data_IF_022884994418
#
_entry.id   IF_022884994418
#
_cell.length_a   1.000
_cell.length_b   1.000
_cell.length_c   1.000
_cell.angle_alpha   90.00
_cell.angle_beta   90.00
_cell.angle_gamma   90.00
#
_symmetry.space_group_name_H-M   'P 1'
#
loop_
_entity.id
_entity.type
_entity.pdbx_description
1 polymer ?
#
# COMPACT_ATOMS: atom_id res chain seq x y z
N UNK A 1 -7.38 -16.54 -3.85
CA UNK A 1 -6.74 -17.46 -4.72
C UNK A 1 -5.54 -17.89 -5.00
N UNK A 2 -4.49 -17.09 -4.58
CA UNK A 2 -3.02 -17.65 -4.09
C UNK A 2 -2.49 -18.58 -3.59
N UNK A 3 -3.35 -18.64 -1.72
CA UNK A 3 -3.35 -20.25 -1.46
C UNK A 3 -3.84 -21.49 -1.87
N UNK A 4 -4.82 -21.31 -2.74
CA UNK A 4 -5.38 -22.95 -4.05
C UNK A 4 -4.16 -22.93 -4.90
N UNK A 5 -3.63 -21.90 -5.72
CA UNK A 5 -2.90 -22.25 -6.56
C UNK A 5 -1.47 -22.53 -6.10
N UNK A 6 -0.94 -22.10 -4.88
CA UNK A 6 0.10 -22.40 -4.56
C UNK A 6 0.11 -24.00 -3.86
N UNK A 7 -1.11 -24.52 -3.18
CA UNK A 7 -1.39 -25.78 -2.73
C UNK A 7 -1.92 -26.77 -3.73
N UNK A 8 -2.68 -26.12 -5.09
CA UNK A 8 -2.67 -26.88 -5.93
C UNK A 8 -1.77 -27.38 -6.66
N UNK A 9 -0.19 -26.72 -7.14
CA UNK A 9 1.31 -26.88 -7.68
C UNK A 9 1.66 -27.66 -6.54
N UNK A 10 1.49 -27.19 -5.44
CA UNK A 10 2.38 -28.64 -4.37
C UNK A 10 1.73 -30.05 -4.28
N UNK A 11 0.76 -30.07 -4.64
CA UNK A 11 -0.33 -31.29 -4.30
C UNK A 11 0.71 -31.98 -5.92
N UNK A 12 0.20 -31.35 -7.21
CA UNK A 12 0.32 -31.84 -8.43
C UNK A 12 2.21 -32.32 -8.83
N UNK A 13 2.77 -31.59 -7.62
CA UNK A 13 4.41 -32.18 -7.50
C UNK A 13 4.24 -33.59 -7.05
N UNK A 14 3.65 -33.54 -5.76
CA UNK A 14 4.00 -34.52 -5.00
C UNK A 14 3.09 -35.66 -5.79
N UNK A 15 2.31 -35.71 -6.33
CA UNK A 15 1.41 -36.65 -6.95
C UNK A 15 2.29 -37.42 -8.52
N UNK A 16 2.68 -36.23 -8.80
CA UNK A 16 4.12 -36.51 -9.95
C UNK A 16 5.17 -37.44 -9.66
N UNK A 17 5.56 -37.41 -8.55
CA UNK A 17 6.48 -38.00 -7.96
C UNK A 17 6.15 -39.55 -7.20
N UNK A 18 4.81 -39.69 -6.71
CA UNK A 18 4.36 -40.70 -5.96
C UNK A 18 3.66 -41.79 -7.16
N UNK A 19 3.79 -41.50 -8.69
CA UNK A 19 3.59 -41.92 -9.87
C UNK A 19 4.57 -42.57 -10.41
N UNK A 20 5.80 -42.38 -10.18
CA UNK A 20 6.66 -43.28 -10.58
C UNK A 20 7.02 -43.11 -12.18
N UNK A 21 7.07 -41.50 -12.46
CA UNK A 21 7.04 -41.07 -13.86
C UNK A 21 8.72 -41.24 -14.18
N UNK A 22 9.27 -42.43 -14.29
CA UNK A 22 10.81 -42.83 -14.53
C UNK A 22 11.70 -42.19 -15.08
N UNK A 23 11.18 -41.67 -16.11
CA UNK A 23 11.80 -41.18 -17.47
C UNK A 23 11.80 -39.40 -16.92
N UNK A 24 13.00 -38.71 -16.51
CA UNK A 24 13.43 -37.84 -16.74
C UNK A 24 12.82 -36.26 -17.12
N UNK A 25 12.07 -35.82 -16.84
CA UNK A 25 10.62 -35.18 -17.28
C UNK A 25 10.38 -34.64 -16.07
N UNK A 26 10.50 -33.73 -15.97
CA UNK A 26 10.05 -33.06 -14.51
C UNK A 26 8.57 -32.18 -14.87
N UNK A 27 7.78 -32.67 -14.21
CA UNK A 27 6.60 -32.04 -14.73
C UNK A 27 6.38 -30.98 -14.72
N UNK A 28 6.10 -29.91 -16.20
CA UNK A 28 6.26 -28.93 -16.26
C UNK A 28 5.06 -28.22 -16.49
N UNK A 29 4.92 -27.40 -15.15
CA UNK A 29 3.48 -26.38 -15.29
C UNK A 29 3.67 -24.91 -15.43
N UNK A 30 2.80 -24.68 -17.05
CA UNK A 30 3.42 -23.75 -17.40
C UNK A 30 1.70 -22.68 -17.29
N UNK A 31 1.74 -21.52 -16.70
CA UNK A 31 0.49 -20.62 -17.05
C UNK A 31 0.45 -20.15 -18.45
N UNK A 32 -0.15 -20.44 -19.34
CA UNK A 32 -0.86 -19.79 -20.58
C UNK A 32 -1.53 -18.65 -21.20
N UNK A 33 -2.17 -18.13 -19.87
CA UNK A 33 -3.01 -17.06 -20.13
C UNK A 33 -2.15 -15.48 -19.88
N UNK A 34 -3.30 -14.65 -20.06
CA UNK A 34 -2.35 -12.84 -20.13
C UNK A 34 -2.64 -13.17 -18.56
N UNK A 35 -1.59 -12.42 -18.25
CA UNK A 35 -1.27 -12.03 -16.81
C UNK A 35 -2.14 -10.68 -16.07
N UNK A 36 -2.79 -11.05 -15.00
CA UNK A 36 -4.06 -10.48 -14.88
C UNK A 36 -3.60 -9.25 -14.32
N UNK A 37 -3.17 -8.44 -14.71
CA UNK A 37 -2.84 -6.79 -14.52
C UNK A 37 -4.11 -5.74 -13.95
N UNK A 38 -4.93 -5.89 -14.79
CA UNK A 38 -6.07 -5.05 -14.06
C UNK A 38 -6.67 -5.39 -12.86
N UNK A 39 -7.25 -6.85 -12.60
CA UNK A 39 -7.65 -6.92 -10.64
C UNK A 39 -6.63 -6.56 -10.22
N UNK A 40 -5.31 -6.79 -10.49
CA UNK A 40 -3.89 -6.49 -9.56
C UNK A 40 -3.97 -4.97 -9.27
N UNK A 41 -4.09 -4.68 -10.46
CA UNK A 41 -4.13 -2.38 -10.05
C UNK A 41 -4.97 -2.48 -9.25
N UNK A 42 -6.10 -2.64 -9.24
CA UNK A 42 -7.51 -2.62 -8.49
C UNK A 42 -7.16 -2.91 -7.06
N UNK A 43 -6.40 -3.71 -7.04
CA UNK A 43 -5.96 -3.94 -5.65
C UNK A 43 -5.36 -2.88 -4.83
N UNK A 44 -4.20 -3.10 -5.68
CA UNK A 44 -3.33 -1.61 -5.62
C UNK A 44 -3.59 -0.17 -4.89
N UNK A 45 -4.59 0.23 -6.46
CA UNK A 45 -5.60 1.51 -6.10
C UNK A 45 -6.57 1.48 -4.87
N UNK A 46 -6.52 0.02 -4.60
CA UNK A 46 -7.60 0.16 -3.09
C UNK A 46 -6.92 0.64 -2.21
N UNK A 47 -5.86 -0.36 -1.91
CA UNK A 47 -4.43 -0.14 -0.69
C UNK A 47 -4.02 1.80 -0.74
N UNK A 48 -3.93 2.54 -1.70
CA UNK A 48 -3.38 3.27 -1.71
C UNK A 48 -4.03 4.55 -1.80
N UNK A 49 -5.45 3.95 -1.99
CA UNK A 49 -6.58 5.17 -1.51
C UNK A 49 -6.76 5.31 0.12
N UNK A 50 -6.98 3.92 0.50
CA UNK A 50 -6.93 3.73 1.83
C UNK A 50 -6.04 4.51 2.53
N UNK A 51 -4.22 4.22 2.20
CA UNK A 51 -3.66 4.90 2.85
C UNK A 51 -3.15 6.55 2.51
N UNK A 52 -3.97 7.27 1.53
CA UNK A 52 -3.97 8.62 1.24
C UNK A 52 -5.41 9.12 1.93
N UNK A 53 -6.58 8.72 2.14
CA UNK A 53 -7.41 8.64 2.87
C UNK A 53 -7.26 8.98 4.39
N UNK A 54 -6.42 7.66 5.08
CA UNK A 54 -5.69 7.81 6.77
C UNK A 54 -4.97 9.41 6.44
N UNK A 55 -4.13 9.53 5.70
CA UNK A 55 -3.17 10.71 5.77
C UNK A 55 -3.91 11.82 6.15
N UNK A 56 -4.95 12.05 4.98
CA UNK A 56 -5.94 13.24 4.88
C UNK A 56 -6.87 13.56 6.63
N UNK A 57 -6.92 12.16 6.92
CA UNK A 57 -8.00 12.25 8.09
C UNK A 57 -6.98 12.82 9.21
N UNK A 58 -6.07 12.06 9.32
CA UNK A 58 -4.96 13.19 10.56
C UNK A 58 -4.81 14.06 10.36
N UNK A 59 -4.42 14.63 9.09
CA UNK A 59 -4.28 16.59 9.19
C UNK A 59 -5.62 16.59 9.25
N UNK A 60 -6.71 16.65 9.06
CA UNK A 60 -7.60 17.14 9.92
C UNK A 60 -7.97 17.12 10.81
N UNK A 61 -8.01 16.00 11.71
CA UNK A 61 -7.35 15.66 13.06
C UNK A 61 -6.40 16.96 13.87
N UNK A 62 -5.76 16.63 13.66
CA UNK A 62 -4.26 17.88 13.87
C UNK A 62 -5.49 18.80 14.16
N UNK A 63 -6.05 19.64 12.98
CA UNK A 63 -6.18 20.83 12.94
C UNK A 63 -7.55 21.05 13.95
N UNK A 64 -8.29 19.96 14.24
CA UNK A 64 -9.60 20.15 15.10
C UNK A 64 -8.55 19.98 16.47
N UNK A 65 -7.73 19.19 16.51
CA UNK A 65 -6.70 19.30 18.32
C UNK A 65 -6.20 20.69 18.23
N UNK A 66 -6.06 21.34 17.42
CA UNK A 66 -5.52 22.46 17.93
C UNK A 66 -6.68 23.59 17.93
N UNK A 67 -7.90 23.59 17.51
CA UNK A 67 -9.16 24.39 17.44
C UNK A 67 -9.47 23.91 19.03
N UNK A 68 -9.45 23.00 19.24
CA UNK A 68 -10.23 22.45 20.41
C UNK A 68 -9.51 22.83 21.11
N UNK A 69 -7.89 22.70 21.76
CA UNK A 69 -6.96 23.11 22.40
C UNK A 69 -6.86 24.72 22.53
N UNK A 70 -6.86 25.45 21.52
CA UNK A 70 -7.46 26.90 22.08
C UNK A 70 -8.73 27.53 22.00
N UNK A 71 -9.64 26.74 21.95
CA UNK A 71 -10.98 26.94 22.62
C UNK A 71 -11.12 26.46 24.36
N UNK A 72 -10.00 25.67 24.63
CA UNK A 72 -9.99 24.88 25.92
C UNK A 72 -9.61 26.10 26.66
N UNK A 73 -8.24 26.70 26.24
CA UNK A 73 -7.55 27.80 26.54
C UNK A 73 -8.38 28.94 27.02
N UNK A 74 -8.91 29.64 25.94
CA UNK A 74 -9.92 30.83 25.57
C UNK A 74 -11.27 30.36 27.01
N UNK A 75 -11.74 29.39 27.18
CA UNK A 75 -12.89 28.67 28.36
C UNK A 75 -12.36 28.93 29.48
N UNK A 76 -11.04 28.23 30.22
CA UNK A 76 -10.46 28.50 30.77
C UNK A 76 -10.02 29.93 31.45
N UNK A 77 -9.38 30.96 30.36
CA UNK A 77 -9.37 32.22 30.92
C UNK A 77 -10.75 32.98 31.34
N UNK A 78 -11.88 33.07 30.85
CA UNK A 78 -12.67 33.67 30.81
C UNK A 78 -13.79 32.84 31.81
N UNK A 79 -13.54 31.40 32.39
CA UNK A 79 -14.20 30.83 33.85
C UNK A 79 -13.36 31.74 34.97
N UNK A 80 -12.30 31.90 34.70
CA UNK A 80 -11.62 32.61 35.78
C UNK A 80 -11.76 34.48 35.81
N UNK A 81 -12.23 34.77 35.26
CA UNK A 81 -12.66 36.16 34.81
C UNK A 81 -14.12 36.54 36.09
N UNK A 82 -13.99 37.69 36.77
CA UNK A 82 -14.82 37.93 37.86
C UNK A 82 -16.13 38.16 36.78
N UNK A 83 -16.29 38.96 35.37
CA UNK A 83 -17.28 39.43 35.01
C UNK A 83 -17.21 38.86 33.44
N UNK A 84 -17.74 37.57 33.66
CA UNK A 84 -18.01 37.17 32.09
C UNK A 84 -18.67 37.95 31.25
N UNK A 85 -18.04 38.08 30.28
CA UNK A 85 -18.88 37.89 28.42
C UNK A 85 -19.88 37.15 28.53
N UNK A 86 -21.22 37.07 27.72
CA UNK A 86 -21.58 36.22 27.48
C UNK A 86 -20.90 34.55 26.87
N UNK A 87 -21.00 33.71 27.44
CA UNK A 87 -19.99 32.36 27.36
C UNK A 87 -20.81 31.57 26.24
N UNK A 88 -22.11 31.45 26.19
CA UNK A 88 -22.43 30.35 25.01
C UNK A 88 -22.43 29.68 23.98
N UNK A 89 -21.78 31.60 23.22
CA UNK A 89 -21.46 30.87 21.96
C UNK A 89 -20.09 29.86 21.95
N UNK A 90 -19.02 29.89 22.69
CA UNK A 90 -17.60 29.19 22.78
C UNK A 90 -18.33 28.13 23.42
N UNK A 91 -19.24 27.87 24.36
CA UNK A 91 -19.81 26.37 25.02
C UNK A 91 -20.38 25.47 23.73
N UNK A 92 -21.26 26.39 22.81
CA UNK A 92 -21.78 25.81 21.41
C UNK A 92 -20.73 25.53 20.66
N UNK A 93 -19.43 26.20 19.99
CA UNK A 93 -18.75 25.83 19.60
C UNK A 93 -17.47 24.61 19.78
N UNK A 94 -17.56 24.42 21.54
CA UNK A 94 -16.80 23.77 22.00
C UNK A 94 -17.39 22.65 21.57
N UNK A 95 -18.67 21.88 22.27
CA UNK A 95 -19.43 21.18 21.98
C UNK A 95 -19.39 20.47 20.24
N UNK A 96 -19.27 21.17 19.61
CA UNK A 96 -19.51 20.80 17.99
C UNK A 96 -18.11 20.87 17.79
N UNK A 97 -16.83 20.93 18.09
CA UNK A 97 -15.49 20.39 17.58
C UNK A 97 -15.45 19.21 18.64
N UNK A 98 -15.67 19.24 20.10
CA UNK A 98 -15.75 17.90 20.51
C UNK A 98 -16.17 16.60 19.62
N UNK A 99 -17.73 16.55 18.96
CA UNK A 99 -18.48 16.28 18.20
C UNK A 99 -17.59 16.35 16.87
N UNK A 100 -17.08 16.86 15.94
CA UNK A 100 -16.32 16.72 14.97
C UNK A 100 -14.89 15.74 15.34
N UNK A 101 -14.36 15.95 16.28
CA UNK A 101 -13.00 14.73 16.68
C UNK A 101 -13.62 13.55 16.38
N UNK A 102 -14.77 13.15 17.50
CA UNK A 102 -15.13 12.06 17.34
C UNK A 102 -15.49 11.47 16.28
N UNK A 103 -16.01 12.49 15.18
CA UNK A 103 -16.66 12.03 13.93
C UNK A 103 -15.38 11.42 13.17
N UNK A 104 -14.41 12.15 13.22
CA UNK A 104 -12.80 11.91 12.50
C UNK A 104 -11.94 10.72 12.93
N UNK A 105 -12.08 10.74 14.08
CA UNK A 105 -11.22 9.11 14.86
C UNK A 105 -12.13 8.18 14.46
N UNK A 106 -13.44 8.06 14.62
CA UNK A 106 -14.07 6.77 14.08
C UNK A 106 -14.08 6.55 12.67
N UNK A 107 -13.90 7.63 11.39
CA UNK A 107 -13.74 7.50 10.31
C UNK A 107 -11.83 6.66 10.44
N UNK A 108 -10.97 6.98 10.93
CA UNK A 108 -9.58 6.86 11.09
C UNK A 108 -9.49 5.58 11.48
N UNK A 109 -10.41 5.27 12.36
CA UNK A 109 -10.74 3.91 12.95
C UNK A 109 -11.03 2.76 11.95
N UNK A 110 -12.20 3.49 10.99
CA UNK A 110 -12.57 2.84 10.19
C UNK A 110 -11.77 2.29 8.71
N UNK A 111 -11.30 3.34 8.52
CA UNK A 111 -10.44 3.16 7.41
C UNK A 111 -8.93 2.68 7.46
N UNK A 112 -8.33 2.56 8.66
CA UNK A 112 -7.15 1.59 9.46
C UNK A 112 -7.65 0.30 9.01
N UNK A 113 -8.80 0.14 9.48
CA UNK A 113 -9.52 -1.36 9.28
C UNK A 113 -9.34 -1.82 7.94
N UNK A 114 -10.03 -0.96 7.52
CA UNK A 114 -9.77 -1.08 5.86
C UNK A 114 -8.41 -1.23 4.87
N UNK A 115 -7.39 -0.50 5.24
CA UNK A 115 -6.36 -0.82 4.99
C UNK A 115 -5.55 -1.95 5.38
N UNK A 116 -5.39 -2.50 6.45
CA UNK A 116 -5.09 -3.41 6.95
C UNK A 116 -5.74 -4.93 6.04
N UNK A 117 -6.84 -4.77 5.58
CA UNK A 117 -7.68 -5.79 4.74
C UNK A 117 -7.16 -5.82 3.54
N UNK A 118 -6.80 -4.62 2.73
CA UNK A 118 -6.43 -4.26 1.54
C UNK A 118 -5.03 -4.50 1.31
N UNK A 119 -3.94 -4.49 2.40
CA UNK A 119 -2.72 -5.31 2.42
C UNK A 119 -2.86 -6.57 2.93
N UNK A 120 -3.48 -7.18 2.90
CA UNK A 120 -3.41 -8.72 3.04
C UNK A 120 -4.02 -8.86 1.71
N UNK A 121 -4.73 -8.18 1.02
CA UNK A 121 -5.46 -8.65 -0.33
C UNK A 121 -4.30 -7.92 -1.04
N UNK A 122 -3.51 -7.26 -0.88
CA UNK A 122 -2.34 -6.86 -1.95
C UNK A 122 -1.61 -7.69 -1.44
N UNK A 123 -0.98 -8.03 -0.65
CA UNK A 123 -0.09 -8.90 -0.20
C UNK A 123 -0.21 -10.57 -1.08
N UNK A 124 -1.20 -11.15 -0.76
CA UNK A 124 -1.58 -12.31 -1.40
C UNK A 124 -2.13 -12.36 -2.90
N UNK A 125 -2.41 -11.18 -3.32
CA UNK A 125 -2.58 -10.91 -4.73
C UNK A 125 -0.99 -10.50 -5.16
N UNK A 126 -0.14 -9.92 -4.83
CA UNK A 126 1.90 -10.02 -5.19
C UNK A 126 2.08 -11.15 -5.37
N UNK A 127 1.82 -11.81 -4.32
CA UNK A 127 2.06 -13.02 -3.88
C UNK A 127 1.94 -14.19 -5.09
N UNK A 128 0.56 -14.05 -5.64
CA UNK A 128 0.08 -14.47 -6.81
C UNK A 128 0.90 -14.51 -8.03
N UNK A 129 0.84 -12.93 -8.45
CA UNK A 129 1.69 -12.56 -9.76
C UNK A 129 3.04 -13.04 -9.60
N UNK A 130 3.94 -13.38 -8.58
CA UNK A 130 4.83 -14.02 -8.13
C UNK A 130 5.05 -14.84 -9.03
N UNK A 131 4.13 -16.32 -8.60
CA UNK A 131 3.96 -17.27 -8.81
C UNK A 131 3.59 -17.33 -10.11
N UNK A 132 2.44 -16.38 -10.60
CA UNK A 132 2.18 -16.65 -12.43
C UNK A 132 3.55 -16.45 -13.23
N UNK A 133 4.35 -15.36 -12.48
CA UNK A 133 5.44 -14.94 -13.28
C UNK A 133 6.36 -15.82 -13.31
N UNK A 134 6.29 -16.92 -12.59
CA UNK A 134 7.73 -17.87 -12.33
C UNK A 134 7.14 -18.87 -13.51
N UNK A 135 5.79 -19.13 -13.28
CA UNK A 135 5.37 -20.22 -14.30
C UNK A 135 5.06 -19.84 -15.52
N UNK A 136 4.61 -18.49 -15.57
CA UNK A 136 4.66 -18.04 -17.23
C UNK A 136 6.34 -17.85 -18.08
N UNK A 137 7.10 -17.95 -17.21
CA UNK A 137 8.71 -17.59 -17.99
C UNK A 137 9.54 -18.37 -18.14
N UNK A 138 9.09 -19.01 -16.50
CA UNK A 138 9.96 -20.87 -16.58
C UNK A 138 11.49 -20.05 -15.59
N UNK A 139 11.28 -18.94 -14.71
CA UNK A 139 12.23 -18.05 -13.84
C UNK A 139 12.98 -19.83 -13.02
N UNK A 140 14.48 -19.09 -13.02
CA UNK A 140 14.99 -20.08 -12.55
C UNK A 140 15.35 -19.11 -10.55
N UNK A 141 15.55 -19.89 -9.92
CA UNK A 141 15.37 -19.31 -8.39
C UNK A 141 15.87 -18.47 -8.02
N UNK A 142 17.26 -18.24 -8.73
CA UNK A 142 18.10 -16.69 -9.00
C UNK A 142 17.35 -15.80 -9.64
N UNK A 143 16.43 -15.87 -10.04
CA UNK A 143 15.76 -15.05 -11.08
C UNK A 143 14.77 -14.43 -10.13
N UNK A 144 13.88 -15.08 -9.33
CA UNK A 144 13.06 -15.04 -8.87
C UNK A 144 13.45 -14.16 -7.42
N UNK A 145 14.27 -14.45 -7.15
CA UNK A 145 14.92 -13.56 -5.99
C UNK A 145 15.57 -12.05 -6.13
N UNK A 146 15.72 -11.88 -7.49
CA UNK A 146 15.88 -10.73 -8.14
C UNK A 146 14.67 -9.77 -8.12
N UNK A 147 13.89 -10.43 -8.75
CA UNK A 147 12.31 -10.29 -9.09
C UNK A 147 11.75 -9.50 -7.63
N UNK A 148 12.05 -10.85 -6.44
CA UNK A 148 10.96 -10.71 -5.09
C UNK A 148 11.83 -9.04 -4.38
N UNK A 149 13.16 -8.96 -4.31
CA UNK A 149 14.52 -7.71 -4.14
C UNK A 149 13.60 -6.40 -4.53
N UNK A 150 12.80 -6.42 -5.68
CA UNK A 150 12.25 -5.40 -6.64
C UNK A 150 10.89 -4.96 -6.79
N UNK A 151 10.00 -6.31 -6.49
CA UNK A 151 8.86 -6.64 -6.06
C UNK A 151 8.58 -6.98 -5.00
N UNK A 152 8.32 -5.80 -3.78
CA UNK A 152 7.97 -6.67 -2.12
C UNK A 152 6.67 -7.83 -2.24
N UNK A 153 7.13 -8.27 -1.54
CA UNK A 153 5.62 -9.62 -0.97
C UNK A 153 4.91 -9.11 0.13
N UNK A 154 6.11 -8.76 1.11
CA UNK A 154 5.34 -8.12 1.85
C UNK A 154 4.56 -6.59 1.85
N UNK A 155 3.57 -6.13 2.27
CA UNK A 155 2.81 -4.95 2.47
C UNK A 155 3.13 -4.10 3.46
N UNK A 156 4.59 -3.16 3.52
CA UNK A 156 4.25 -2.05 4.38
C UNK A 156 3.89 -0.95 4.23
N UNK A 157 2.54 -0.65 5.27
CA UNK A 157 1.93 0.95 5.01
C UNK A 157 2.64 1.86 5.54
N UNK A 158 3.99 1.55 6.27
CA UNK A 158 4.65 2.72 7.08
C UNK A 158 5.57 3.73 6.31
N UNK A 159 5.64 4.70 6.45
CA UNK A 159 6.51 5.55 4.86
C UNK A 159 7.94 5.40 5.46
N UNK A 160 9.41 4.73 4.20
CA UNK A 160 8.54 4.70 3.07
C UNK A 160 7.42 3.80 2.89
N UNK A 161 6.04 3.69 1.88
CA UNK A 161 5.30 2.59 1.91
C UNK A 161 5.62 1.61 0.38
N UNK A 162 4.88 1.04 0.84
CA UNK A 162 4.48 -0.26 -0.16
C UNK A 162 4.97 0.06 -2.18
N UNK A 163 4.07 1.45 -2.30
CA UNK A 163 4.14 1.65 -3.34
C UNK A 163 5.47 2.70 -3.92
N UNK A 164 5.60 3.01 -2.82
CA UNK A 164 7.17 3.84 -3.12
C UNK A 164 8.30 3.05 -3.33
N UNK A 165 8.24 1.98 -2.40
CA UNK A 165 9.27 1.08 -2.35
C UNK A 165 8.96 -0.20 -3.81
N UNK A 166 8.00 -0.56 -3.94
CA UNK A 166 7.86 -0.79 -5.77
C UNK A 166 8.19 0.03 -6.73
N UNK A 167 8.14 1.10 -6.37
CA UNK A 167 8.27 2.30 -7.93
C UNK A 167 9.94 2.45 -7.87
N UNK A 168 10.03 2.63 -6.98
CA UNK A 168 12.11 2.54 -6.82
C UNK A 168 12.35 1.36 -7.21
N UNK A 169 12.05 0.13 -6.82
CA UNK A 169 12.37 -1.28 -7.22
C UNK A 169 12.11 -1.41 -8.66
N UNK A 170 11.02 -1.25 -9.29
CA UNK A 170 10.88 -1.54 -10.81
C UNK A 170 11.94 -0.59 -11.47
N UNK A 171 11.55 0.85 -11.04
CA UNK A 171 12.96 1.50 -12.17
C UNK A 171 14.24 1.12 -11.59
N UNK A 172 14.44 0.94 -10.59
CA UNK A 172 15.94 0.12 -10.50
C UNK A 172 16.13 -1.23 -11.54
N UNK A 173 15.11 -2.18 -11.64
CA UNK A 173 15.41 -2.89 -12.35
C UNK A 173 15.36 -2.46 -13.71
N UNK A 174 14.07 -1.87 -14.04
CA UNK A 174 14.14 -1.41 -15.50
C UNK A 174 15.87 -0.02 -15.46
N UNK A 175 16.35 0.36 -15.06
CA UNK A 175 17.60 1.08 -15.49
C UNK A 175 19.06 0.31 -15.63
N UNK A 176 18.66 -0.91 -14.56
CA UNK A 176 20.21 -1.34 -14.20
C UNK A 176 20.13 -2.66 -15.29
N UNK A 177 18.77 -3.67 -15.04
CA UNK A 177 18.98 -5.18 -15.82
C UNK A 177 18.36 -5.01 -17.30
N UNK A 178 17.18 -4.28 -16.89
CA UNK A 178 17.02 -4.40 -18.34
C UNK A 178 17.15 -3.45 -19.77
N UNK A 179 17.66 -1.99 -19.42
CA UNK A 179 18.03 -1.17 -20.51
C UNK A 179 19.48 -1.64 -21.17
N UNK A 180 19.13 -2.10 -22.37
CA UNK A 180 20.14 -2.05 -23.09
C UNK A 180 20.76 -0.72 -23.48
N UNK A 181 20.69 0.58 -23.26
CA UNK A 181 20.72 1.70 -23.75
C UNK A 181 21.04 2.64 -22.99
N UNK A 182 22.38 3.29 -22.47
CA UNK A 182 22.27 4.28 -21.29
C UNK A 182 22.16 5.84 -21.77
N UNK A 183 21.10 5.72 -23.46
CA UNK A 183 20.73 7.38 -23.39
C UNK A 183 19.21 7.81 -23.43
N UNK A 184 19.03 6.50 -22.74
CA UNK A 184 17.29 6.85 -22.28
C UNK A 184 17.32 6.98 -20.74
N UNK A 185 18.36 6.65 -19.58
CA UNK A 185 18.97 7.35 -18.43
C UNK A 185 18.71 8.59 -18.39
N UNK A 186 18.89 9.35 -19.13
CA UNK A 186 19.00 11.02 -18.86
C UNK A 186 18.08 11.73 -19.10
N UNK A 187 16.82 11.09 -20.36
CA UNK A 187 15.49 11.32 -20.61
C UNK A 187 13.92 11.91 -19.26
N UNK A 188 14.63 10.57 -18.56
CA UNK A 188 13.28 10.69 -17.00
C UNK A 188 13.93 11.33 -16.07
N UNK A 189 15.47 11.31 -15.88
CA UNK A 189 15.72 12.03 -14.73
C UNK A 189 15.48 13.44 -14.52
N UNK A 190 15.35 14.05 -15.80
CA UNK A 190 15.07 15.65 -15.97
C UNK A 190 13.53 15.87 -15.61
N UNK A 191 12.80 14.89 -15.71
CA UNK A 191 11.31 14.99 -15.66
C UNK A 191 10.91 14.70 -13.97
N UNK A 192 12.13 13.96 -13.12
CA UNK A 192 11.25 14.26 -11.95
C UNK A 192 12.63 15.53 -11.07
N UNK A 193 13.58 15.99 -11.25
CA UNK A 193 13.65 17.22 -11.65
C UNK A 193 12.68 18.34 -11.16
N UNK A 194 12.01 18.29 -12.64
CA UNK A 194 10.80 19.33 -12.83
C UNK A 194 9.74 19.05 -12.19
N UNK A 195 9.49 18.08 -11.54
CA UNK A 195 8.30 17.59 -10.60
C UNK A 195 8.48 17.67 -8.93
N UNK A 196 9.66 18.06 -8.87
CA UNK A 196 10.15 18.16 -7.24
C UNK A 196 10.14 19.58 -7.13
N UNK A 197 10.56 20.35 -8.29
CA UNK A 197 10.85 21.97 -8.43
C UNK A 197 9.27 22.18 -8.64
N UNK A 198 8.73 21.75 -8.45
CA UNK A 198 7.31 22.37 -8.72
C UNK A 198 6.45 22.18 -7.65
N UNK A 199 6.85 21.88 -6.26
CA UNK A 199 5.84 21.38 -4.90
C UNK A 199 6.86 22.11 -4.37
#
# INVERSE_FOLDING_TARGET
MYILVKETIRRLKQCAAALHMEDKQQMKIEFTENMPFYPYFDVIDSHFKNRLGLQIYYQQLDKLAAQFRALQKRLLVRYKDKNPTSINSLDILFDKTYQEILGITKKIEKTQQSLKEASHDLTCSTLLMHILVKLRYSLDDKEMEVLENHWPSFVNDESPGWEETLDFGLTQLLNTVLTKNPKEKTFRLNLRCLLTAAA
#
